data_IF_717294645583
#
_entry.id   IF_717294645583
#
_cell.length_a   1.000
_cell.length_b   1.000
_cell.length_c   1.000
_cell.angle_alpha   90.00
_cell.angle_beta   90.00
_cell.angle_gamma   90.00
#
_symmetry.space_group_name_H-M   'P 1'
#
loop_
_entity.id
_entity.type
_entity.pdbx_description
1 polymer ?
#
# COMPACT_ATOMS: atom_id res chain seq x y z
N UNK A 1 -8.11 32.73 -43.39
CA UNK A 1 -7.06 32.19 -42.81
C UNK A 1 -7.07 30.89 -42.67
N UNK A 2 -6.39 30.16 -44.13
CA UNK A 2 -6.48 28.93 -43.63
C UNK A 2 -4.77 28.80 -43.14
N UNK A 3 -5.22 28.08 -41.72
CA UNK A 3 -3.51 27.72 -40.91
C UNK A 3 -3.34 26.38 -41.84
N UNK A 4 -1.82 26.50 -42.84
CA UNK A 4 -1.78 25.43 -42.87
C UNK A 4 -1.50 23.87 -42.47
N UNK A 5 -2.13 22.84 -43.44
CA UNK A 5 -1.69 21.52 -42.36
C UNK A 5 -0.31 21.48 -41.74
N UNK A 6 0.69 21.53 -42.53
CA UNK A 6 2.01 21.54 -41.69
C UNK A 6 1.42 22.20 -40.62
N UNK A 7 1.46 22.98 -40.08
CA UNK A 7 1.65 23.57 -38.62
C UNK A 7 1.00 22.70 -37.77
N UNK A 8 0.04 21.85 -38.32
CA UNK A 8 -0.89 20.98 -36.90
C UNK A 8 0.17 19.58 -36.98
N UNK A 9 0.90 19.39 -37.67
CA UNK A 9 1.50 18.36 -38.13
C UNK A 9 3.20 18.46 -37.12
N UNK A 10 3.23 19.65 -37.48
CA UNK A 10 4.65 20.00 -36.60
C UNK A 10 4.22 19.82 -35.00
N UNK A 11 3.31 20.35 -34.67
CA UNK A 11 2.85 20.54 -33.11
C UNK A 11 2.85 19.34 -32.32
N UNK A 12 1.99 18.33 -33.03
CA UNK A 12 1.20 16.86 -32.83
C UNK A 12 3.25 16.11 -32.44
N UNK A 13 3.79 16.10 -33.62
CA UNK A 13 4.91 15.71 -33.11
C UNK A 13 6.00 16.04 -31.92
N UNK A 14 5.85 17.55 -31.88
CA UNK A 14 6.65 18.45 -31.04
C UNK A 14 6.03 17.61 -29.30
N UNK A 15 4.58 17.58 -29.57
CA UNK A 15 4.14 17.08 -28.39
C UNK A 15 4.70 15.77 -27.76
N UNK A 16 4.20 15.12 -28.86
CA UNK A 16 4.85 13.86 -28.89
C UNK A 16 6.10 13.27 -28.08
N UNK A 17 7.33 14.18 -28.64
CA UNK A 17 8.63 14.13 -28.55
C UNK A 17 9.00 14.62 -26.85
N UNK A 18 8.19 16.00 -26.52
CA UNK A 18 8.59 16.30 -25.31
C UNK A 18 7.73 15.33 -23.65
N UNK A 19 6.87 14.13 -24.39
CA UNK A 19 5.83 13.36 -23.35
C UNK A 19 7.12 12.27 -23.41
N UNK A 20 7.86 11.78 -24.96
CA UNK A 20 8.83 10.93 -24.33
C UNK A 20 10.11 10.71 -23.50
N UNK A 21 10.52 12.04 -23.84
CA UNK A 21 11.86 12.67 -22.76
C UNK A 21 11.30 12.99 -21.15
N UNK A 22 10.33 13.73 -21.49
CA UNK A 22 9.42 13.54 -19.94
C UNK A 22 9.83 11.95 -18.65
N UNK A 23 8.81 11.35 -19.30
CA UNK A 23 9.15 9.79 -19.43
C UNK A 23 10.44 9.37 -18.75
N UNK A 24 11.41 9.60 -20.05
CA UNK A 24 12.36 9.18 -19.93
C UNK A 24 13.42 9.47 -18.74
N UNK A 25 13.52 10.72 -18.53
CA UNK A 25 14.12 11.80 -17.15
C UNK A 25 13.44 11.03 -15.38
N UNK A 26 12.32 10.88 -16.11
CA UNK A 26 11.77 10.01 -15.04
C UNK A 26 12.23 8.89 -14.28
N UNK A 27 12.10 8.07 -15.27
CA UNK A 27 12.57 6.49 -15.56
C UNK A 27 14.50 6.14 -14.99
N UNK A 28 14.66 7.70 -15.63
CA UNK A 28 16.31 7.79 -15.32
C UNK A 28 16.47 7.95 -13.60
N UNK A 29 15.50 8.59 -13.09
CA UNK A 29 15.34 9.47 -11.26
C UNK A 29 15.04 7.90 -10.80
N UNK A 30 14.40 7.08 -11.07
CA UNK A 30 14.17 5.83 -10.53
C UNK A 30 15.42 4.82 -10.74
N UNK A 31 15.80 4.74 -11.77
CA UNK A 31 17.26 3.90 -11.52
C UNK A 31 18.18 4.08 -11.30
N UNK A 32 18.57 5.59 -11.27
CA UNK A 32 19.85 6.24 -10.35
C UNK A 32 19.22 6.79 -8.56
N UNK A 33 18.57 6.69 -8.37
CA UNK A 33 18.07 7.34 -7.00
C UNK A 33 16.86 5.52 -6.37
N UNK A 34 16.15 5.30 -6.85
CA UNK A 34 15.41 4.14 -6.05
C UNK A 34 15.12 2.59 -7.23
N UNK A 35 16.12 1.94 -6.94
CA UNK A 35 16.26 0.29 -7.17
C UNK A 35 14.78 -0.32 -6.95
N UNK A 36 14.20 -0.27 -6.09
CA UNK A 36 12.35 -0.90 -5.49
C UNK A 36 11.84 0.03 -7.10
N UNK A 37 11.75 0.81 -6.80
CA UNK A 37 10.87 1.51 -8.20
C UNK A 37 11.16 1.14 -9.05
N UNK A 38 12.82 1.39 -9.67
CA UNK A 38 12.70 1.17 -10.68
C UNK A 38 12.91 -0.77 -11.26
N UNK A 39 12.61 -1.32 -10.45
CA UNK A 39 12.63 -2.66 -10.18
C UNK A 39 10.75 -3.43 -10.91
N UNK A 40 10.08 -2.35 -10.32
CA UNK A 40 8.56 -2.11 -10.51
C UNK A 40 8.68 -2.07 -11.67
N UNK A 41 8.74 -0.80 -12.36
CA UNK A 41 9.11 -0.06 -13.25
C UNK A 41 9.87 -1.43 -14.43
N UNK A 42 10.42 -2.36 -14.26
CA UNK A 42 11.34 -2.92 -14.75
C UNK A 42 10.11 -4.13 -15.38
N UNK A 43 9.64 -4.79 -14.62
CA UNK A 43 8.90 -5.70 -14.33
C UNK A 43 7.36 -5.42 -15.10
N UNK A 44 6.61 -4.77 -14.86
CA UNK A 44 5.68 -4.76 -15.09
C UNK A 44 5.75 -4.10 -17.03
N UNK A 45 4.62 -5.10 -17.45
CA UNK A 45 5.21 -5.41 -19.07
C UNK A 45 3.99 -4.44 -19.56
N UNK A 46 3.21 -3.82 -19.75
CA UNK A 46 2.96 -2.50 -20.31
C UNK A 46 2.92 -1.31 -19.32
N UNK A 47 3.78 -0.37 -19.80
CA UNK A 47 4.18 0.13 -19.03
C UNK A 47 3.96 1.77 -19.70
N UNK A 48 2.41 1.91 -20.22
CA UNK A 48 1.14 2.73 -20.17
C UNK A 48 0.60 3.22 -19.17
N UNK A 49 0.43 2.31 -17.80
CA UNK A 49 0.19 2.61 -16.80
C UNK A 49 1.31 3.41 -15.92
N UNK A 50 2.33 3.40 -16.17
CA UNK A 50 3.66 4.22 -15.68
C UNK A 50 3.39 5.44 -15.96
N UNK A 51 3.27 5.02 -17.82
CA UNK A 51 3.27 6.87 -18.37
C UNK A 51 2.17 7.54 -18.01
N UNK A 52 0.79 6.88 -17.75
CA UNK A 52 -0.11 8.08 -17.66
C UNK A 52 0.05 8.26 -16.20
N UNK A 53 0.18 7.56 -15.00
CA UNK A 53 0.19 8.46 -13.67
C UNK A 53 1.60 9.05 -13.55
N UNK A 54 2.65 8.95 -14.12
CA UNK A 54 3.50 10.20 -14.31
C UNK A 54 3.70 11.39 -15.15
N UNK A 55 2.05 10.96 -15.43
CA UNK A 55 1.79 12.63 -16.36
C UNK A 55 0.37 13.12 -15.60
N UNK A 56 -0.20 13.01 -15.03
CA UNK A 56 -1.65 13.10 -14.73
C UNK A 56 -1.14 13.36 -13.02
N UNK A 57 -0.36 12.93 -12.47
CA UNK A 57 -0.29 13.21 -11.05
C UNK A 57 0.58 14.69 -11.09
N UNK A 58 -0.20 15.93 -10.24
CA UNK A 58 -0.40 17.19 -10.23
C UNK A 58 1.08 17.42 -8.59
N UNK A 59 0.07 16.46 -8.21
CA UNK A 59 0.61 16.34 -6.67
C UNK A 59 1.43 15.97 -6.21
N UNK A 60 2.64 16.97 -5.47
CA UNK A 60 3.65 16.73 -5.14
C UNK A 60 5.06 16.88 -6.01
N UNK A 61 4.77 17.27 -7.16
CA UNK A 61 6.00 17.63 -7.92
C UNK A 61 5.91 16.18 -8.74
N UNK A 62 7.67 15.93 -9.13
CA UNK A 62 8.34 14.87 -9.73
C UNK A 62 8.16 13.70 -8.73
N UNK A 63 8.79 13.71 -7.37
CA UNK A 63 8.68 12.74 -6.84
C UNK A 63 6.90 12.00 -6.24
N UNK A 64 6.23 12.85 -6.29
CA UNK A 64 4.93 12.60 -6.11
C UNK A 64 4.56 11.55 -7.42
N UNK A 65 4.68 12.23 -8.81
CA UNK A 65 4.54 11.87 -9.71
C UNK A 65 4.93 10.09 -10.07
N UNK A 66 6.33 10.22 -9.68
CA UNK A 66 6.86 8.73 -9.61
C UNK A 66 6.36 7.69 -8.59
N UNK A 67 6.36 8.11 -7.82
CA UNK A 67 5.84 7.37 -6.39
C UNK A 67 4.44 6.71 -6.56
N UNK A 68 3.22 8.00 -7.61
CA UNK A 68 2.20 7.59 -7.83
C UNK A 68 2.25 6.73 -8.94
N UNK A 69 3.37 6.75 -9.74
CA UNK A 69 2.98 5.64 -11.28
C UNK A 69 3.81 4.58 -10.69
N UNK A 70 4.83 4.04 -9.62
CA UNK A 70 5.20 2.90 -9.26
C UNK A 70 3.87 2.39 -8.21
N UNK A 71 3.10 3.06 -7.63
CA UNK A 71 1.99 2.41 -7.01
C UNK A 71 0.90 1.80 -8.05
N UNK A 72 0.44 2.32 -8.69
CA UNK A 72 -0.34 1.89 -9.66
C UNK A 72 0.18 0.95 -10.50
N UNK A 73 1.40 1.19 -11.21
CA UNK A 73 2.32 0.11 -11.72
C UNK A 73 2.42 -1.30 -10.87
N UNK A 74 2.50 -1.31 -9.56
CA UNK A 74 2.43 -2.64 -8.91
C UNK A 74 1.07 -3.46 -8.62
N UNK A 75 -0.42 -2.33 -8.94
CA UNK A 75 -1.09 -3.31 -9.05
C UNK A 75 -1.50 -3.87 -9.82
N UNK A 76 -0.80 -3.83 -10.85
CA UNK A 76 -0.91 -4.60 -12.41
C UNK A 76 0.54 -5.57 -12.54
N UNK A 77 1.87 -5.28 -11.53
CA UNK A 77 2.44 -6.38 -11.44
C UNK A 77 1.96 -7.43 -10.67
N UNK A 78 1.27 -7.02 -9.50
CA UNK A 78 0.90 -8.20 -8.74
C UNK A 78 -0.36 -8.66 -9.45
N UNK A 79 -1.11 -8.37 -10.30
CA UNK A 79 -2.33 -8.79 -10.84
C UNK A 79 -1.69 -9.61 -12.17
N UNK A 80 -0.39 -9.69 -12.74
CA UNK A 80 0.18 -10.45 -13.54
C UNK A 80 0.53 -11.41 -13.24
N UNK A 81 1.40 -11.96 -12.50
CA UNK A 81 1.99 -12.27 -11.28
C UNK A 81 1.16 -13.55 -10.62
N UNK A 82 -0.24 -12.83 -10.19
CA UNK A 82 -1.31 -14.01 -9.60
C UNK A 82 -1.90 -14.64 -10.88
N UNK A 83 -1.86 -13.56 -12.07
CA UNK A 83 -2.54 -14.67 -13.21
C UNK A 83 -1.39 -15.44 -13.61
N UNK A 84 -0.60 -15.54 -14.00
CA UNK A 84 0.76 -16.36 -14.19
C UNK A 84 0.96 -17.85 -13.47
N UNK A 85 0.61 -17.34 -11.97
CA UNK A 85 0.82 -18.47 -11.01
C UNK A 85 -0.41 -19.44 -10.91
N UNK A 86 -1.65 -18.69 -11.41
CA UNK A 86 -3.39 -19.25 -11.04
C UNK A 86 -2.59 -20.38 -12.83
N UNK A 87 -2.07 -19.90 -13.81
CA UNK A 87 -2.28 -20.54 -14.98
C UNK A 87 -1.50 -21.71 -15.17
N UNK A 88 -0.33 -21.92 -13.75
CA UNK A 88 0.52 -23.01 -14.00
C UNK A 88 -0.26 -24.38 -12.94
N UNK A 89 -1.38 -23.99 -12.23
CA UNK A 89 -2.20 -24.72 -11.57
C UNK A 89 -1.48 -24.58 -10.00
N UNK A 90 -0.01 -24.13 -9.82
CA UNK A 90 0.95 -23.77 -8.27
C UNK A 90 -0.08 -23.28 -7.52
N UNK A 91 -1.61 -22.14 -7.67
CA UNK A 91 -1.74 -21.22 -6.59
C UNK A 91 -3.36 -20.94 -7.49
N UNK A 92 -4.16 -21.96 -7.10
CA UNK A 92 -5.58 -21.54 -7.74
C UNK A 92 -6.32 -20.92 -6.98
N UNK A 93 -5.99 -20.51 -5.78
CA UNK A 93 -6.49 -19.61 -4.62
C UNK A 93 -5.17 -18.71 -4.03
N UNK A 94 -4.52 -18.17 -4.57
CA UNK A 94 -3.31 -17.07 -4.08
C UNK A 94 -3.75 -15.71 -5.09
N UNK A 95 -2.82 -15.26 -4.09
CA UNK A 95 -2.29 -13.86 -4.66
C UNK A 95 -0.97 -13.93 -4.43
N UNK A 96 -0.31 -13.44 -5.55
CA UNK A 96 1.12 -13.12 -5.43
C UNK A 96 1.83 -11.43 -5.48
N UNK A 97 2.18 -10.94 -4.22
CA UNK A 97 2.51 -10.01 -4.35
C UNK A 97 4.24 -9.74 -4.47
N UNK A 98 4.48 -8.58 -5.40
CA UNK A 98 5.80 -8.11 -5.68
C UNK A 98 6.37 -7.13 -4.45
N UNK A 99 7.74 -7.64 -3.94
CA UNK A 99 7.58 -6.95 -2.55
C UNK A 99 8.28 -6.21 -2.87
N UNK A 100 8.93 -5.07 -1.65
CA UNK A 100 10.21 -3.83 -1.81
C UNK A 100 11.82 -4.59 -2.10
N UNK A 101 12.20 -5.75 -1.82
CA UNK A 101 13.20 -6.15 -2.08
C UNK A 101 13.48 -6.74 -3.06
N UNK A 102 12.10 -6.97 -4.00
CA UNK A 102 12.04 -7.76 -5.25
C UNK A 102 12.17 -9.18 -5.12
N UNK A 103 11.69 -9.32 -3.90
CA UNK A 103 10.88 -10.71 -4.02
C UNK A 103 9.59 -11.16 -4.48
N UNK A 104 9.22 -12.34 -4.29
CA UNK A 104 7.54 -12.59 -4.39
C UNK A 104 7.05 -13.27 -3.14
N UNK A 105 5.65 -12.50 -2.26
CA UNK A 105 5.19 -13.55 -1.38
C UNK A 105 3.32 -14.23 -1.97
N UNK A 106 3.64 -15.11 -1.69
CA UNK A 106 2.33 -15.91 -2.05
C UNK A 106 1.41 -15.55 -0.66
N UNK A 107 -0.03 -15.24 -0.93
CA UNK A 107 -0.92 -15.33 0.29
C UNK A 107 -2.01 -15.82 -0.18
N UNK A 108 -2.43 -17.13 0.11
CA UNK A 108 -3.26 -17.74 0.13
C UNK A 108 -5.03 -16.71 -0.04
N UNK A 109 -5.98 -16.77 -0.37
CA UNK A 109 -7.22 -16.28 -0.41
C UNK A 109 -7.52 -16.44 1.11
N UNK A 110 -8.45 -15.66 1.55
CA UNK A 110 -9.09 -16.38 3.09
C UNK A 110 -9.21 -17.51 2.94
N UNK A 111 -8.89 -18.50 4.03
CA UNK A 111 -8.97 -20.02 3.27
C UNK A 111 -10.89 -20.30 3.73
N UNK A 112 -12.05 -21.10 3.14
CA UNK A 112 -12.96 -21.31 2.71
C UNK A 112 -13.29 -21.53 4.23
N UNK A 113 -14.56 -21.34 5.43
CA UNK A 113 -14.70 -22.15 6.21
C UNK A 113 -14.99 -23.63 6.49
N UNK A 114 -15.05 -24.15 7.33
CA UNK A 114 -15.12 -25.35 8.11
C UNK A 114 -16.47 -26.21 6.84
N UNK A 115 -16.97 -24.96 6.30
CA UNK A 115 -17.78 -25.89 5.76
C UNK A 115 -17.93 -25.45 3.93
N UNK A 116 -16.86 -24.85 3.74
CA UNK A 116 -16.56 -24.92 2.25
C UNK A 116 -16.78 -23.43 1.04
N UNK A 117 -18.02 -22.95 2.23
CA UNK A 117 -18.28 -21.06 2.15
C UNK A 117 -17.06 -20.30 1.88
N UNK A 118 -17.35 -19.51 1.16
CA UNK A 118 -16.28 -18.46 1.28
C UNK A 118 -16.38 -17.15 2.31
N UNK A 119 -15.11 -17.18 3.04
CA UNK A 119 -15.02 -16.83 4.15
C UNK A 119 -14.66 -15.17 4.34
N UNK A 120 -14.74 -14.90 2.75
CA UNK A 120 -14.08 -13.41 2.35
C UNK A 120 -15.19 -12.69 2.94
N UNK A 121 -15.29 -11.45 3.85
CA UNK A 121 -15.51 -10.92 4.43
C UNK A 121 -15.48 -9.27 3.52
N UNK A 122 -16.35 -8.68 2.63
CA UNK A 122 -15.92 -7.67 2.45
C UNK A 122 -15.48 -5.97 3.44
N UNK A 123 -14.43 -5.74 2.77
CA UNK A 123 -13.72 -4.25 4.25
C UNK A 123 -14.90 -3.67 4.38
N UNK A 124 -15.80 -3.30 3.66
CA UNK A 124 -16.41 -2.35 3.92
C UNK A 124 -17.74 -2.73 4.87
N UNK A 125 -17.81 -3.83 4.98
CA UNK A 125 -18.86 -4.44 5.81
C UNK A 125 -18.34 -4.18 7.57
N UNK A 126 -16.68 -3.96 7.75
CA UNK A 126 -16.43 -4.69 8.83
C UNK A 126 -15.51 -3.40 9.48
N UNK A 127 -14.83 -2.63 8.44
CA UNK A 127 -13.78 -1.46 8.99
C UNK A 127 -14.36 0.02 8.70
N UNK A 128 -15.39 0.27 8.16
CA UNK A 128 -15.89 1.76 7.76
C UNK A 128 -16.29 2.34 8.83
N UNK A 129 -17.43 1.42 9.55
CA UNK A 129 -17.95 2.28 10.91
C UNK A 129 -16.75 2.09 11.60
N UNK A 130 -15.82 1.59 12.11
CA UNK A 130 -14.80 1.71 12.94
C UNK A 130 -13.54 2.48 12.81
N UNK A 131 -13.09 2.88 11.13
CA UNK A 131 -12.68 3.82 10.77
C UNK A 131 -13.37 5.73 10.72
N UNK A 132 -14.42 5.59 11.00
CA UNK A 132 -15.16 6.38 11.10
C UNK A 132 -14.95 7.21 12.71
N UNK A 133 -14.98 5.90 13.56
CA UNK A 133 -14.47 6.32 14.85
C UNK A 133 -13.36 6.65 15.29
N UNK A 134 -12.75 6.85 14.41
CA UNK A 134 -11.08 7.03 14.68
C UNK A 134 -11.15 8.99 14.95
N UNK A 135 -12.29 9.53 14.38
CA UNK A 135 -12.11 10.80 14.43
C UNK A 135 -10.91 11.99 13.74
N UNK A 136 -10.49 11.61 12.70
CA UNK A 136 -9.59 11.78 11.43
C UNK A 136 -10.23 12.02 10.48
N UNK A 137 -9.89 13.49 9.86
CA UNK A 137 -10.68 13.71 8.84
C UNK A 137 -9.85 12.89 7.48
N UNK A 138 -8.64 12.36 7.62
CA UNK A 138 -7.75 11.95 6.41
C UNK A 138 -8.00 10.53 6.56
N UNK A 139 -8.60 9.90 7.42
CA UNK A 139 -8.74 8.44 7.72
C UNK A 139 -10.49 8.09 7.21
N UNK A 140 -10.71 9.13 7.32
CA UNK A 140 -12.29 9.36 6.94
C UNK A 140 -12.06 9.39 5.65
N UNK A 141 -11.65 10.69 5.06
CA UNK A 141 -11.49 10.56 3.44
C UNK A 141 -10.89 9.27 3.03
N UNK A 142 -9.49 8.31 3.72
CA UNK A 142 -9.52 6.97 2.90
C UNK A 142 -10.36 6.08 3.06
N UNK A 143 -11.40 6.12 4.43
CA UNK A 143 -12.18 5.07 4.55
C UNK A 143 -13.66 5.15 3.29
N UNK A 144 -13.66 6.55 2.83
CA UNK A 144 -14.96 6.20 1.93
C UNK A 144 -13.92 5.88 0.70
N UNK A 145 -12.70 6.20 0.33
CA UNK A 145 -12.55 5.86 -0.93
C UNK A 145 -12.15 3.89 -0.56
N UNK A 146 -11.45 3.83 0.37
CA UNK A 146 -11.06 2.56 0.32
C UNK A 146 -11.97 1.39 0.91
N UNK A 147 -12.82 2.21 1.79
CA UNK A 147 -13.78 0.61 2.49
C UNK A 147 -15.22 1.10 2.09
N UNK A 148 -15.72 2.38 1.70
CA UNK A 148 -17.23 2.70 2.10
C UNK A 148 -17.60 2.60 0.31
N UNK A 149 -16.38 2.52 -0.64
CA UNK A 149 -16.35 2.61 -1.94
C UNK A 149 -16.76 1.38 -2.72
N UNK A 150 -16.79 1.43 -4.30
CA UNK A 150 -16.25 -0.16 -5.10
C UNK A 150 -15.36 -1.08 -4.08
N UNK A 151 -14.02 -0.18 -4.03
CA UNK A 151 -12.78 -1.32 -3.94
C UNK A 151 -12.92 -1.57 -1.89
N UNK A 152 -14.33 -0.65 -1.64
CA UNK A 152 -14.31 -1.54 -0.06
C UNK A 152 -15.45 -2.68 -0.39
N UNK A 153 -15.98 -3.02 -1.22
CA UNK A 153 -16.71 -3.97 -1.69
C UNK A 153 -16.04 -5.00 -2.12
N UNK A 154 -14.66 -5.26 -2.66
CA UNK A 154 -13.89 -6.28 -2.74
C UNK A 154 -13.21 -6.70 -1.59
N UNK A 155 -12.30 -8.02 -1.97
CA UNK A 155 -12.12 -8.51 -0.50
C UNK A 155 -11.02 -8.30 0.19
N UNK A 156 -10.56 -8.80 1.16
CA UNK A 156 -9.09 -8.65 1.87
C UNK A 156 -8.20 -8.19 1.09
N UNK A 157 -7.88 -9.40 0.20
CA UNK A 157 -6.51 -9.09 -0.45
C UNK A 157 -6.60 -7.92 -1.68
N UNK A 158 -7.48 -7.19 -1.12
CA UNK A 158 -7.24 -5.55 -2.26
C UNK A 158 -6.45 -4.74 -0.94
N UNK A 159 -7.23 -5.06 0.19
CA UNK A 159 -6.46 -3.97 1.21
C UNK A 159 -4.77 -4.53 1.18
N UNK A 160 -4.97 -5.75 1.20
CA UNK A 160 -3.25 -6.24 1.58
C UNK A 160 -2.60 -5.79 0.40
N UNK A 161 -2.88 -5.80 -0.94
CA UNK A 161 -2.54 -5.06 -2.22
C UNK A 161 -2.36 -3.97 -2.03
N UNK A 162 -3.02 -2.91 -1.59
CA UNK A 162 -3.09 -1.18 -1.28
C UNK A 162 -2.01 -0.85 -0.20
N UNK A 163 -2.22 -2.25 0.68
CA UNK A 163 -0.45 -2.10 1.80
C UNK A 163 0.44 -1.94 1.46
N UNK A 164 0.95 -3.11 0.47
CA UNK A 164 1.65 -3.37 -0.49
C UNK A 164 2.27 -2.29 -1.43
N UNK A 165 1.18 -1.68 -1.84
CA UNK A 165 1.70 -0.46 -3.32
C UNK A 165 2.12 0.57 -2.41
N UNK A 166 1.83 1.03 -1.37
CA UNK A 166 1.80 1.88 0.07
C UNK A 166 3.16 1.94 0.29
N UNK A 167 3.44 0.47 0.92
CA UNK A 167 4.90 -0.26 1.10
C UNK A 167 5.66 0.12 0.44
N UNK A 168 5.48 -0.10 -1.62
CA UNK A 168 6.72 0.23 -2.35
C UNK A 168 6.08 2.23 -2.64
N UNK A 169 5.55 3.06 -2.40
CA UNK A 169 5.00 3.98 -2.35
C UNK A 169 6.06 5.00 -1.45
N UNK A 170 6.05 4.73 0.37
CA UNK A 170 6.76 5.31 0.88
C UNK A 170 8.27 5.38 0.66
N UNK A 171 8.58 3.54 0.01
CA UNK A 171 10.03 3.67 -0.31
C UNK A 171 10.62 4.44 -1.05
N UNK A 172 10.01 4.62 -2.56
CA UNK A 172 10.39 5.11 -3.62
C UNK A 172 10.20 6.75 -3.18
N UNK A 173 9.49 7.32 -2.50
CA UNK A 173 9.32 8.50 -1.79
C UNK A 173 10.52 8.97 -0.78
N UNK A 174 10.71 8.35 -0.41
CA UNK A 174 12.09 7.66 0.67
C UNK A 174 13.64 8.26 -0.09
N UNK A 175 13.43 6.95 -0.85
CA UNK A 175 15.04 6.74 -1.58
C UNK A 175 15.19 8.26 -2.92
N UNK A 176 14.39 8.57 -3.17
CA UNK A 176 14.17 9.40 -4.65
C UNK A 176 14.57 11.53 -3.11
N UNK A 177 14.02 11.35 -2.35
CA UNK A 177 14.02 12.44 -1.31
C UNK A 177 15.29 12.73 -1.15
N UNK A 178 15.99 11.10 -0.45
CA UNK A 178 17.53 11.04 -0.03
C UNK A 178 18.45 11.19 -1.14
N UNK A 179 18.16 11.05 -2.34
CA UNK A 179 19.14 11.17 -3.39
C UNK A 179 19.27 12.29 -4.14
N UNK A 180 17.73 13.15 -4.16
CA UNK A 180 17.68 14.27 -4.80
C UNK A 180 17.85 15.71 -3.59
N UNK A 181 18.17 15.03 -2.52
CA UNK A 181 18.83 16.09 -1.55
C UNK A 181 17.29 16.87 -0.81
N UNK A 182 16.12 16.48 -1.43
CA UNK A 182 15.04 17.23 -1.23
C UNK A 182 13.93 16.66 -0.01
N UNK A 183 13.41 17.57 0.88
CA UNK A 183 12.52 17.16 2.09
C UNK A 183 11.38 16.99 1.51
N UNK A 184 10.83 15.76 1.40
CA UNK A 184 9.46 15.48 1.22
C UNK A 184 8.86 14.32 2.39
N UNK A 185 7.57 14.82 2.47
CA UNK A 185 6.14 14.12 3.49
C UNK A 185 6.18 13.09 2.61
N UNK A 186 5.62 12.13 3.44
CA UNK A 186 5.39 10.55 3.04
C UNK A 186 4.13 10.39 2.93
N UNK A 187 3.21 10.31 2.16
CA UNK A 187 2.02 9.91 1.77
C UNK A 187 1.35 9.09 3.18
N UNK A 188 0.65 9.50 4.04
CA UNK A 188 -0.16 8.76 5.12
C UNK A 188 -0.49 7.11 4.72
N UNK A 189 -1.08 7.12 3.35
CA UNK A 189 -1.68 5.67 2.99
C UNK A 189 -1.28 4.20 3.36
N UNK A 190 0.65 4.58 3.63
CA UNK A 190 1.09 3.32 4.43
C UNK A 190 0.07 2.86 6.35
N UNK A 191 0.34 4.20 6.40
CA UNK A 191 -0.42 4.08 8.08
C UNK A 191 -1.70 3.77 7.98
N UNK A 192 -2.57 4.28 7.05
CA UNK A 192 -3.64 4.14 6.99
C UNK A 192 -3.85 2.54 6.84
N UNK A 193 -3.66 2.12 5.81
CA UNK A 193 -3.25 0.80 5.53
C UNK A 193 -3.30 -0.34 6.29
N UNK A 194 -2.40 -0.21 7.38
CA UNK A 194 -2.00 -0.53 8.39
C UNK A 194 -2.82 -0.71 9.62
N UNK A 195 -3.71 0.50 9.72
CA UNK A 195 -4.82 0.85 10.57
C UNK A 195 -5.99 -0.16 9.90
N UNK A 196 -6.37 0.00 8.48
CA UNK A 196 -7.30 -0.75 7.70
C UNK A 196 -7.39 -2.56 8.05
N UNK A 197 -6.35 -2.72 7.61
CA UNK A 197 -5.62 -4.60 8.24
C UNK A 197 -5.82 -4.72 9.51
N UNK A 198 -5.49 -3.70 10.11
CA UNK A 198 -5.83 -4.10 11.92
C UNK A 198 -7.01 -4.02 12.35
N UNK A 199 -8.21 -2.81 11.96
CA UNK A 199 -9.79 -2.88 12.05
C UNK A 199 -10.27 -4.00 11.67
N UNK A 200 -10.11 -4.20 10.17
CA UNK A 200 -10.36 -5.83 9.55
C UNK A 200 -9.91 -7.14 10.50
N UNK A 201 -8.29 -7.67 11.00
CA UNK A 201 -8.41 -8.56 12.01
C UNK A 201 -9.32 -8.07 13.28
N UNK A 202 -9.46 -7.12 13.70
CA UNK A 202 -10.02 -7.42 15.09
C UNK A 202 -11.83 -7.20 15.33
N UNK A 203 -11.92 -7.07 13.36
CA UNK A 203 -13.80 -7.23 13.43
C UNK A 203 -14.23 -8.71 13.00
N UNK A 204 -13.11 -9.62 12.23
CA UNK A 204 -13.15 -10.78 12.12
C UNK A 204 -13.14 -11.68 13.10
N UNK A 205 -11.88 -11.48 14.14
CA UNK A 205 -11.62 -11.86 15.13
C UNK A 205 -13.27 -12.14 16.13
N UNK A 206 -13.88 -10.62 16.07
CA UNK A 206 -14.90 -10.53 17.43
C UNK A 206 -16.29 -11.29 16.15
N UNK A 207 -16.35 -11.25 15.19
CA UNK A 207 -17.72 -11.40 14.77
C UNK A 207 -17.61 -12.65 13.94
N UNK A 208 -17.08 -13.27 13.09
CA UNK A 208 -16.31 -14.36 11.80
C UNK A 208 -15.66 -15.19 13.33
N UNK A 209 -15.98 -15.85 13.72
CA UNK A 209 -15.00 -16.82 14.52
C UNK A 209 -14.70 -18.11 13.67
N UNK A 210 -15.32 -18.29 12.39
CA UNK A 210 -14.93 -19.26 11.52
C UNK A 210 -13.66 -19.13 10.72
N UNK A 211 -13.89 -17.59 9.78
CA UNK A 211 -12.90 -16.85 9.06
C UNK A 211 -11.63 -16.44 10.09
N UNK A 212 -11.71 -16.25 11.72
CA UNK A 212 -10.75 -16.47 12.36
C UNK A 212 -9.59 -17.69 12.61
N UNK A 213 -10.84 -18.91 13.06
CA UNK A 213 -9.66 -19.79 12.65
C UNK A 213 -9.14 -20.04 11.64
N UNK A 214 -9.47 -19.78 10.17
CA UNK A 214 -8.66 -19.75 9.36
C UNK A 214 -7.57 -18.74 8.90
N UNK A 215 -7.79 -17.48 9.03
CA UNK A 215 -6.90 -17.09 9.34
C UNK A 215 -5.48 -17.30 10.17
N UNK A 216 -5.98 -17.99 11.34
CA UNK A 216 -4.91 -18.23 12.75
C UNK A 216 -3.68 -19.19 12.36
N UNK A 217 -5.21 -20.74 11.70
CA UNK A 217 -4.37 -21.79 11.33
C UNK A 217 -3.87 -21.85 9.91
N UNK A 218 -4.40 -20.59 8.45
CA UNK A 218 -3.92 -20.84 7.14
C UNK A 218 -2.32 -20.49 7.19
N UNK A 219 -1.09 -21.58 7.43
CA UNK A 219 -0.10 -21.05 7.32
C UNK A 219 1.06 -20.26 6.66
N UNK A 220 0.36 -20.42 5.25
CA UNK A 220 0.53 -19.46 4.03
C UNK A 220 0.19 -17.98 3.97
N UNK A 221 -1.22 -18.11 5.01
CA UNK A 221 -1.40 -16.70 5.12
C UNK A 221 -1.23 -16.10 6.00
N UNK A 222 -0.75 -16.64 7.38
CA UNK A 222 -0.20 -16.03 8.26
C UNK A 222 1.21 -16.05 7.60
N UNK A 223 2.01 -16.71 7.02
CA UNK A 223 3.46 -16.38 6.79
C UNK A 223 3.45 -15.03 5.55
N UNK A 224 2.20 -14.82 4.75
CA UNK A 224 2.07 -13.63 4.19
C UNK A 224 2.01 -12.55 4.52
N UNK A 225 0.90 -12.77 5.24
CA UNK A 225 0.11 -11.46 6.59
C UNK A 225 1.76 -10.94 7.01
N UNK A 226 2.32 -11.91 7.48
CA UNK A 226 3.74 -11.86 8.43
C UNK A 226 4.19 -10.70 7.53
N UNK A 227 4.87 -11.24 6.18
CA UNK A 227 6.20 -10.80 5.49
C UNK A 227 5.24 -9.41 5.27
N UNK A 228 4.15 -9.06 4.63
CA UNK A 228 3.46 -7.77 4.41
C UNK A 228 3.56 -6.35 5.13
N UNK A 229 3.30 -7.55 6.55
CA UNK A 229 3.43 -6.18 7.72
C UNK A 229 4.58 -6.05 8.04
N UNK A 230 5.70 -7.10 8.42
CA UNK A 230 6.99 -6.48 8.42
C UNK A 230 7.46 -5.83 7.32
N UNK A 231 7.47 -5.81 6.14
CA UNK A 231 7.77 -4.62 5.41
C UNK A 231 7.26 -3.45 5.49
N UNK A 232 5.96 -3.71 5.74
CA UNK A 232 5.27 -2.03 5.81
C UNK A 232 5.90 -1.25 6.85
N UNK A 233 5.88 -2.03 8.26
CA UNK A 233 6.80 -1.31 9.32
C UNK A 233 8.42 -1.22 9.16
N UNK A 234 8.66 -1.67 8.24
CA UNK A 234 10.26 -1.70 8.15
C UNK A 234 10.17 -0.21 6.78
N UNK A 235 9.74 -0.24 6.00
CA UNK A 235 9.35 1.20 4.97
C UNK A 235 8.71 2.33 5.68
N UNK A 236 7.60 2.15 6.54
CA UNK A 236 7.43 3.33 7.67
C UNK A 236 8.83 3.79 7.89
N UNK A 237 9.23 2.81 8.92
CA UNK A 237 10.58 2.90 9.68
C UNK A 237 11.36 4.05 8.94
N UNK A 238 11.94 3.37 8.09
CA UNK A 238 12.53 3.70 7.12
C UNK A 238 12.24 5.29 6.68
N UNK A 239 10.88 5.67 6.01
CA UNK A 239 10.19 7.04 5.37
C UNK A 239 10.67 7.59 6.85
N UNK A 240 10.70 7.86 8.36
CA UNK A 240 10.92 8.41 9.37
C UNK A 240 11.96 9.18 9.84
N UNK A 241 12.12 9.49 8.56
CA UNK A 241 13.63 10.48 8.43
C UNK A 241 12.93 12.43 8.60
N UNK A 242 11.87 12.88 8.32
CA UNK A 242 11.03 14.00 8.61
C UNK A 242 9.92 14.36 9.74
N UNK A 243 10.15 15.40 10.11
CA UNK A 243 8.87 15.63 11.50
C UNK A 243 7.49 15.47 10.84
N UNK A 244 7.20 14.30 11.19
CA UNK A 244 5.57 14.21 11.10
C UNK A 244 4.66 15.18 12.07
N UNK A 245 3.67 15.94 11.33
CA UNK A 245 3.22 16.71 12.50
C UNK A 245 1.71 16.95 12.24
N UNK A 246 1.26 17.41 13.00
CA UNK A 246 -0.37 17.29 12.90
C UNK A 246 -1.15 16.73 13.16
N UNK A 247 -1.67 16.18 11.84
CA UNK A 247 -2.34 15.33 11.41
C UNK A 247 -1.83 13.61 11.16
N UNK A 248 -0.68 14.06 10.87
CA UNK A 248 0.37 12.96 10.24
C UNK A 248 0.63 12.19 11.19
N UNK A 249 1.32 13.07 12.30
CA UNK A 249 1.86 12.31 13.12
C UNK A 249 0.10 11.49 14.57
N UNK A 250 -0.85 12.17 14.47
CA UNK A 250 -2.04 11.30 14.82
C UNK A 250 -2.23 10.11 14.23
N UNK A 251 -2.46 10.10 13.17
CA UNK A 251 -2.68 8.99 11.88
C UNK A 251 -1.10 7.64 12.24
N UNK A 252 0.04 8.46 12.10
CA UNK A 252 1.19 7.14 12.52
C UNK A 252 0.76 6.59 14.10
N UNK A 253 0.48 7.60 15.18
CA UNK A 253 0.13 6.54 16.63
C UNK A 253 -0.74 6.15 16.08
N UNK A 254 -1.88 6.11 15.34
CA UNK A 254 -3.05 5.14 15.60
C UNK A 254 -2.89 4.14 14.88
N UNK A 255 -1.95 3.62 13.68
CA UNK A 255 -1.27 3.00 13.21
C UNK A 255 -0.31 1.68 13.88
N UNK A 256 0.67 2.73 14.96
CA UNK A 256 1.62 2.01 15.65
C UNK A 256 0.93 1.91 17.37
N UNK A 257 -0.03 2.39 17.15
CA UNK A 257 -1.12 2.25 18.60
C UNK A 257 -1.25 0.88 19.01
N UNK A 258 -1.63 0.68 20.45
CA UNK A 258 -1.59 -0.82 20.94
C UNK A 258 -3.06 -1.43 20.24
N UNK A 259 -4.12 -0.88 19.99
CA UNK A 259 -5.29 -1.38 19.77
C UNK A 259 -4.94 -2.19 18.15
N UNK A 260 -4.24 -1.29 17.02
CA UNK A 260 -4.07 -1.77 16.04
C UNK A 260 -2.86 -2.83 16.04
N UNK A 261 -1.76 -2.53 16.61
CA UNK A 261 -0.70 -3.94 16.89
C UNK A 261 -1.08 -5.07 17.58
N UNK A 262 -1.88 -4.63 18.90
CA UNK A 262 -2.68 -5.80 19.47
C UNK A 262 -3.57 -6.65 18.35
N UNK A 263 -4.27 -6.03 16.91
CA UNK A 263 -4.73 -6.84 16.63
C UNK A 263 -4.09 -7.70 15.18
N UNK A 264 -3.40 -6.97 14.83
CA UNK A 264 -1.92 -7.37 14.51
C UNK A 264 -0.99 -8.84 14.88
N UNK A 265 -0.77 -8.43 16.51
CA UNK A 265 -0.11 -9.46 17.23
C UNK A 265 -1.30 -10.88 17.49
N UNK A 266 -2.59 -10.50 17.34
CA UNK A 266 -3.50 -11.67 17.91
C UNK A 266 -3.49 -12.47 16.47
N UNK A 267 -3.59 -12.14 15.31
CA UNK A 267 -3.35 -12.78 13.79
C UNK A 267 -1.69 -13.53 13.85
N UNK A 268 -0.87 -12.59 14.09
CA UNK A 268 0.68 -13.08 13.77
C UNK A 268 1.34 -14.02 14.67
N UNK A 269 0.57 -13.98 15.92
CA UNK A 269 1.44 -14.12 17.42
C UNK A 269 2.41 -13.55 17.72
N UNK A 270 3.34 -13.87 18.50
CA UNK A 270 4.43 -13.02 18.92
C UNK A 270 5.39 -12.17 18.08
N UNK A 271 5.38 -10.78 18.61
CA UNK A 271 6.39 -10.41 17.65
C UNK A 271 6.01 -9.07 16.71
N UNK A 272 4.93 -9.26 16.43
CA UNK A 272 4.38 -8.29 16.36
C UNK A 272 4.29 -6.76 16.55
N UNK A 273 4.09 -6.19 18.05
CA UNK A 273 3.67 -5.68 18.77
C UNK A 273 5.51 -5.17 19.50
N UNK A 274 6.54 -5.70 19.20
CA UNK A 274 7.74 -5.40 19.14
C UNK A 274 8.09 -4.88 18.05
N UNK A 275 8.37 -5.00 16.60
CA UNK A 275 8.23 -4.65 15.24
C UNK A 275 7.88 -3.49 15.69
N UNK A 276 6.34 -3.30 15.41
CA UNK A 276 6.05 -1.80 15.49
C UNK A 276 6.42 -0.90 16.62
N UNK A 277 6.76 -1.49 18.02
CA UNK A 277 7.64 -0.50 19.05
C UNK A 277 8.81 0.06 18.43
N UNK A 278 9.45 -0.74 17.59
CA UNK A 278 10.63 -0.68 17.17
C UNK A 278 10.73 0.96 15.90
N UNK A 279 9.29 0.66 15.05
CA UNK A 279 9.38 1.50 14.26
C UNK A 279 8.40 2.87 14.82
N UNK A 280 7.69 2.75 16.28
CA UNK A 280 7.41 4.21 16.95
C UNK A 280 8.24 4.66 17.33
N UNK A 281 9.19 4.11 18.21
CA UNK A 281 10.71 4.87 18.25
C UNK A 281 11.81 5.29 17.54
N UNK A 282 11.49 4.63 15.87
CA UNK A 282 12.46 5.74 14.97
C UNK A 282 11.85 7.13 14.60
N UNK A 283 10.03 6.99 14.79
CA UNK A 283 9.61 7.54 14.33
C UNK A 283 9.11 8.58 15.03
N UNK A 284 10.20 9.09 16.24
CA UNK A 284 9.84 9.52 17.75
C UNK A 284 8.33 9.92 18.29
N UNK A 285 7.87 8.81 17.96
CA UNK A 285 6.46 8.58 18.89
C UNK A 285 6.81 7.98 20.13
N UNK A 286 7.42 8.78 21.21
CA UNK A 286 7.76 8.11 22.72
C UNK A 286 6.41 8.11 23.20
N UNK A 287 6.27 6.68 23.90
CA UNK A 287 5.35 6.08 24.46
C UNK A 287 3.72 6.63 23.93
N UNK A 288 2.80 5.56 22.96
CA UNK A 288 2.02 5.07 23.25
C UNK A 288 1.12 5.33 24.17
N UNK A 289 1.08 6.72 25.18
CA UNK A 289 0.17 6.56 25.86
C UNK A 289 -1.22 5.33 26.47
N UNK A 290 -1.13 4.35 26.92
CA UNK A 290 -2.47 3.35 26.68
C UNK A 290 -3.42 3.98 26.42
N UNK A 291 -4.02 3.79 25.90
CA UNK A 291 -4.97 4.19 24.84
C UNK A 291 -5.83 5.19 25.99
N UNK A 292 -6.22 6.62 25.57
CA UNK A 292 -7.25 7.43 26.17
C UNK A 292 -8.40 6.77 25.27
N UNK A 293 -9.53 5.41 26.28
CA UNK A 293 -10.39 5.45 25.43
C UNK A 293 -11.47 6.46 24.81
N UNK A 294 -11.27 6.37 23.67
CA UNK A 294 -11.84 7.56 22.70
C UNK A 294 -13.44 6.65 23.22
N UNK A 295 -14.77 7.09 23.98
CA UNK A 295 -15.39 6.91 24.10
C UNK A 295 -16.86 7.22 22.96
#
# INVERSE_FOLDING_TARGET
>A
MKMSKNLAVVLVILSATASAAATTELVNMLKTHSVSGYRVYTTLKDKSIFDFFSKTTTNGGRIGAISTAVHESLHKVDSELTDAARKTGDIRNNFVFFLVDGSQASISSTPPDEKGGQTELEPSSIAHAEAEKLGSDIISAYAKTYLAGEMGKQKFDSILDELNAYAHDARVVSDLAAGLRETRRINPGLQIMIIFCGLYIERVKADFPATWRAVKNGADFQKGLKLLYSQALDELRAACTSKYSGTEKEVLRLALGKRITGAWEAALGTGATAHAAAAARTCGILQVKPDTVIR
#
